data_IF_675853813641
#
_entry.id   IF_675853813641
#
_cell.length_a   1.000
_cell.length_b   1.000
_cell.length_c   1.000
_cell.angle_alpha   90.00
_cell.angle_beta   90.00
_cell.angle_gamma   90.00
#
_symmetry.space_group_name_H-M   'P 1'
#
loop_
_entity.id
_entity.type
_entity.pdbx_description
1 polymer ?
#
# COMPACT_ATOMS: atom_id res chain seq x y z
N UNK A 1 5.41 -17.61 -23.39
CA UNK A 1 4.88 -17.21 -22.15
C UNK A 1 5.14 -16.08 -21.15
N UNK A 2 4.37 -15.75 -20.40
CA UNK A 2 4.45 -14.65 -19.84
C UNK A 2 5.65 -15.00 -18.14
N UNK A 3 6.43 -14.34 -18.33
CA UNK A 3 7.70 -14.74 -16.91
C UNK A 3 7.09 -14.12 -15.70
N UNK A 4 6.07 -13.27 -15.47
CA UNK A 4 5.29 -13.53 -14.07
C UNK A 4 4.90 -14.66 -13.76
N UNK A 5 4.79 -15.60 -14.14
CA UNK A 5 3.70 -16.99 -14.03
C UNK A 5 4.06 -17.22 -12.65
N UNK A 6 5.56 -17.96 -12.63
CA UNK A 6 6.11 -18.83 -11.69
C UNK A 6 6.33 -18.06 -10.62
N UNK A 7 6.29 -16.32 -10.48
CA UNK A 7 6.39 -15.19 -9.19
C UNK A 7 4.87 -15.76 -8.54
N UNK A 8 3.68 -15.58 -9.51
CA UNK A 8 2.67 -15.15 -9.70
C UNK A 8 1.97 -16.43 -8.60
N UNK A 9 2.27 -17.97 -9.31
CA UNK A 9 2.19 -19.09 -8.68
C UNK A 9 2.33 -19.15 -7.04
N UNK A 10 3.84 -18.75 -7.62
CA UNK A 10 4.90 -19.08 -5.98
C UNK A 10 4.62 -17.81 -5.09
N UNK A 11 3.33 -16.85 -5.03
CA UNK A 11 2.28 -15.59 -4.35
C UNK A 11 3.83 -14.90 -3.96
N UNK A 12 4.89 -15.03 -4.43
CA UNK A 12 6.51 -14.15 -4.20
C UNK A 12 5.91 -12.76 -4.47
N UNK A 13 6.31 -12.01 -3.84
CA UNK A 13 6.46 -10.06 -4.16
C UNK A 13 7.40 -9.81 -5.41
N UNK A 14 7.27 -8.74 -5.96
CA UNK A 14 7.13 -8.33 -7.27
C UNK A 14 8.36 -6.76 -6.86
N UNK A 15 9.44 -6.73 -7.45
CA UNK A 15 10.16 -5.58 -7.47
C UNK A 15 9.61 -4.41 -9.00
N UNK A 16 9.86 -3.60 -8.67
CA UNK A 16 9.84 -2.29 -10.11
C UNK A 16 10.79 -3.02 -10.97
N UNK A 17 12.10 -3.59 -10.66
CA UNK A 17 13.21 -3.60 -10.98
C UNK A 17 13.84 -5.13 -11.23
N UNK A 18 13.26 -5.67 -10.62
CA UNK A 18 13.10 -7.15 -10.28
C UNK A 18 13.39 -7.86 -12.03
N UNK A 19 14.60 -8.85 -11.73
CA UNK A 19 15.16 -9.22 -12.90
C UNK A 19 14.86 -10.56 -13.24
N UNK A 20 13.50 -10.55 -14.29
CA UNK A 20 13.23 -11.41 -15.02
C UNK A 20 13.64 -12.09 -15.98
N UNK A 21 13.21 -13.33 -16.04
CA UNK A 21 13.84 -14.47 -17.28
C UNK A 21 14.02 -14.10 -18.54
N UNK A 22 12.77 -13.03 -18.97
CA UNK A 22 13.18 -12.09 -20.49
C UNK A 22 11.98 -10.86 -20.05
N UNK A 23 12.72 -9.89 -20.80
CA UNK A 23 12.11 -8.85 -20.92
C UNK A 23 11.68 -7.97 -19.32
N UNK A 24 11.26 -6.81 -19.65
CA UNK A 24 11.14 -5.82 -18.18
C UNK A 24 9.49 -6.28 -17.03
N UNK A 25 9.89 -5.57 -16.59
CA UNK A 25 8.75 -6.15 -15.45
C UNK A 25 7.62 -5.16 -15.79
N UNK A 26 7.33 -4.00 -16.36
CA UNK A 26 6.68 -3.69 -17.21
C UNK A 26 6.00 -3.73 -18.28
N UNK A 27 6.70 -4.83 -19.32
CA UNK A 27 6.10 -5.46 -20.39
C UNK A 27 5.42 -6.77 -20.05
N UNK A 28 6.14 -7.27 -18.91
CA UNK A 28 5.52 -8.49 -18.08
C UNK A 28 4.42 -8.34 -17.80
N UNK A 29 3.96 -7.27 -17.29
CA UNK A 29 2.84 -6.84 -16.44
C UNK A 29 2.02 -6.55 -17.46
N UNK A 30 2.43 -5.66 -18.40
CA UNK A 30 1.37 -5.31 -19.49
C UNK A 30 0.90 -5.93 -20.23
N UNK A 31 1.61 -7.22 -20.61
CA UNK A 31 1.05 -8.38 -20.93
C UNK A 31 0.13 -9.09 -20.16
N UNK A 32 0.56 -9.39 -18.67
CA UNK A 32 -0.56 -10.21 -18.12
C UNK A 32 -1.59 -9.21 -17.61
N UNK A 33 -1.71 -8.01 -17.86
CA UNK A 33 -3.13 -7.40 -17.95
C UNK A 33 -3.96 -7.36 -19.00
N UNK A 34 -3.59 -7.32 -20.42
CA UNK A 34 -3.92 -7.73 -21.51
C UNK A 34 -5.10 -8.89 -21.63
N UNK A 35 -3.82 -9.92 -20.86
CA UNK A 35 -4.10 -11.21 -20.89
C UNK A 35 -5.34 -11.59 -20.01
N UNK A 36 -5.23 -10.51 -19.03
CA UNK A 36 -6.23 -11.34 -18.06
C UNK A 36 -7.29 -10.57 -18.44
N UNK A 37 -7.23 -9.16 -18.81
CA UNK A 37 -8.90 -8.44 -18.89
C UNK A 37 -9.23 -8.77 -20.54
N UNK A 38 -8.91 -9.76 -21.40
CA UNK A 38 -8.92 -9.97 -22.63
C UNK A 38 -9.67 -11.24 -21.80
N UNK A 39 -9.54 -12.19 -20.90
CA UNK A 39 -10.18 -13.40 -20.36
C UNK A 39 -11.38 -13.01 -19.26
N UNK A 40 -11.37 -11.49 -19.12
CA UNK A 40 -12.53 -11.13 -18.19
C UNK A 40 -13.63 -10.25 -19.48
N UNK A 41 -13.27 -10.19 -20.85
CA UNK A 41 -14.55 -10.05 -21.37
C UNK A 41 -13.81 -8.44 -22.61
N UNK A 42 -12.80 -7.86 -22.06
CA UNK A 42 -12.59 -6.80 -22.56
C UNK A 42 -12.40 -7.21 -24.63
N UNK A 43 -12.97 -6.50 -25.14
CA UNK A 43 -12.79 -6.78 -26.61
C UNK A 43 -11.37 -6.12 -27.20
N UNK A 44 -11.35 -6.64 -28.45
CA UNK A 44 -10.09 -6.05 -29.14
C UNK A 44 -9.86 -4.82 -29.34
N UNK A 45 -11.19 -3.96 -29.94
CA UNK A 45 -11.91 -2.61 -30.00
C UNK A 45 -11.43 -1.51 -28.73
N UNK A 46 -11.71 -2.29 -27.84
CA UNK A 46 -11.49 -1.62 -26.48
C UNK A 46 -10.34 -1.90 -25.98
N UNK A 47 -9.18 -2.69 -25.95
CA UNK A 47 -8.26 -2.92 -25.62
C UNK A 47 -7.30 -1.66 -26.67
N UNK A 48 -7.52 -1.14 -28.22
CA UNK A 48 -7.17 0.09 -28.75
C UNK A 48 -7.08 1.54 -27.26
N UNK A 49 -8.18 1.63 -26.72
CA UNK A 49 -8.27 2.89 -25.71
C UNK A 49 -8.13 2.96 -24.37
N UNK A 50 -7.47 1.77 -24.20
CA UNK A 50 -6.45 1.51 -22.81
C UNK A 50 -5.31 1.59 -22.86
N UNK A 51 -5.14 2.41 -21.91
CA UNK A 51 -3.12 2.84 -21.69
C UNK A 51 -2.57 1.97 -20.75
N UNK A 52 -1.68 1.18 -20.55
CA UNK A 52 -1.40 0.36 -18.95
C UNK A 52 0.09 1.19 -19.21
N UNK A 53 0.45 1.83 -17.96
CA UNK A 53 1.71 1.94 -17.29
C UNK A 53 1.80 1.91 -15.79
N UNK A 54 3.19 1.68 -15.69
CA UNK A 54 3.66 1.74 -14.43
C UNK A 54 4.83 2.71 -13.94
N UNK A 55 4.40 3.11 -12.60
CA UNK A 55 5.81 3.47 -12.15
C UNK A 55 6.14 3.89 -10.56
N UNK A 56 6.92 4.00 -9.86
CA UNK A 56 7.75 3.96 -8.61
C UNK A 56 7.76 5.43 -7.84
N UNK A 57 6.70 5.56 -6.77
CA UNK A 57 6.98 6.84 -5.72
C UNK A 57 8.25 6.59 -5.21
N UNK A 58 9.65 6.98 -5.23
CA UNK A 58 10.31 7.26 -4.22
C UNK A 58 10.50 8.47 -3.27
N UNK A 59 9.56 9.51 -3.28
CA UNK A 59 9.47 10.38 -2.53
C UNK A 59 10.04 10.49 -1.15
N UNK A 60 9.83 9.14 -0.08
CA UNK A 60 10.63 9.28 0.62
C UNK A 60 11.83 9.23 1.06
N UNK A 61 12.29 9.04 -0.31
CA UNK A 61 14.27 9.13 -0.28
C UNK A 61 14.46 10.44 -0.97
N UNK A 62 13.67 11.39 -1.43
CA UNK A 62 13.65 13.25 -2.06
C UNK A 62 13.38 13.14 -3.32
N UNK A 63 13.23 11.89 -4.39
CA UNK A 63 13.17 12.21 -5.31
C UNK A 63 11.96 12.41 -5.92
N UNK A 64 11.91 13.50 -6.42
CA UNK A 64 10.44 13.93 -7.40
C UNK A 64 10.42 13.28 -8.78
N UNK A 65 10.01 12.13 -9.06
CA UNK A 65 10.03 11.87 -10.26
C UNK A 65 8.47 11.88 -10.72
N UNK A 66 8.61 12.18 -12.48
CA UNK A 66 7.48 12.32 -13.10
C UNK A 66 6.09 11.89 -12.97
N UNK A 67 5.21 12.16 -12.52
CA UNK A 67 4.10 10.95 -12.50
C UNK A 67 3.29 10.99 -13.50
N UNK A 68 3.81 9.82 -13.83
CA UNK A 68 3.50 9.07 -15.20
C UNK A 68 1.90 8.66 -15.46
N UNK A 69 1.28 8.76 -14.54
CA UNK A 69 -0.32 8.89 -14.26
C UNK A 69 -0.86 9.99 -14.58
N UNK A 70 -0.38 11.05 -14.15
CA UNK A 70 -0.71 11.98 -14.38
C UNK A 70 -0.60 12.73 -15.85
N UNK A 71 1.02 11.91 -16.23
CA UNK A 71 0.88 11.92 -17.47
C UNK A 71 0.27 11.71 -19.22
N UNK A 72 -0.30 10.52 -18.64
CA UNK A 72 -0.99 9.90 -19.41
C UNK A 72 -2.71 10.21 -19.16
N UNK A 73 -3.09 10.83 -18.59
CA UNK A 73 -4.77 11.70 -18.12
C UNK A 73 -4.30 12.65 -19.10
N UNK A 74 -3.22 13.45 -18.97
CA UNK A 74 -3.28 14.77 -19.47
C UNK A 74 -3.20 14.65 -21.23
N UNK A 75 -2.83 13.11 -21.62
CA UNK A 75 -2.55 12.96 -23.15
C UNK A 75 -3.89 12.57 -23.81
N UNK A 76 -4.62 11.86 -22.90
CA UNK A 76 -5.65 11.64 -23.19
C UNK A 76 -7.09 12.10 -23.03
N UNK A 77 -6.66 13.30 -22.97
CA UNK A 77 -7.97 14.65 -22.69
C UNK A 77 -8.03 14.65 -24.33
N UNK A 78 -9.82 14.59 -24.67
CA UNK A 78 -10.09 14.73 -25.56
C UNK A 78 -10.36 13.23 -26.46
N UNK A 79 -9.84 12.34 -25.63
CA UNK A 79 -10.00 10.71 -26.47
C UNK A 79 -11.18 10.23 -25.74
N UNK A 80 -12.54 10.34 -26.49
CA UNK A 80 -13.77 9.65 -26.03
C UNK A 80 -13.48 7.79 -25.52
N UNK A 81 -14.05 7.80 -24.27
CA UNK A 81 -14.15 6.54 -24.13
C UNK A 81 -12.38 5.75 -23.55
N UNK A 82 -11.54 6.77 -23.55
CA UNK A 82 -10.17 6.53 -23.16
C UNK A 82 -10.19 6.06 -21.99
N UNK A 83 -9.17 4.75 -21.21
CA UNK A 83 -9.03 4.13 -20.48
C UNK A 83 -7.23 4.28 -19.87
N UNK A 84 -7.16 4.48 -18.58
CA UNK A 84 -5.74 4.19 -18.28
C UNK A 84 -5.88 3.62 -16.79
N UNK A 85 -5.11 2.53 -16.86
CA UNK A 85 -4.77 1.41 -16.06
C UNK A 85 -3.53 1.24 -15.73
N UNK A 86 -2.82 2.04 -14.37
CA UNK A 86 -1.70 2.40 -13.70
C UNK A 86 -1.35 1.44 -12.63
N UNK A 87 -0.24 1.44 -12.38
CA UNK A 87 0.39 0.46 -11.00
C UNK A 87 1.56 1.14 -10.88
N UNK A 88 1.27 2.13 -9.43
CA UNK A 88 1.75 2.80 -8.33
C UNK A 88 2.70 1.69 -7.77
N UNK A 89 4.36 1.52 -7.62
CA UNK A 89 5.02 1.25 -6.30
C UNK A 89 5.25 2.25 -5.31
N UNK A 90 4.49 2.03 -3.99
CA UNK A 90 5.80 3.12 -3.15
C UNK A 90 6.55 2.07 -2.24
N UNK A 91 7.85 2.48 -2.07
CA UNK A 91 8.78 2.14 -1.83
C UNK A 91 9.18 3.32 -0.37
N UNK A 92 9.24 2.61 0.57
CA UNK A 92 9.99 3.48 1.92
C UNK A 92 11.23 3.59 1.90
N UNK A 93 11.89 4.43 3.13
CA UNK A 93 13.30 4.11 3.68
C UNK A 93 13.59 3.04 4.07
N UNK A 94 13.15 2.38 4.48
CA UNK A 94 13.19 0.63 5.03
C UNK A 94 13.26 -0.28 4.27
N UNK A 95 13.03 -0.13 2.76
CA UNK A 95 13.09 -0.95 1.91
C UNK A 95 12.15 -1.64 1.37
N UNK A 96 10.77 -1.20 2.33
CA UNK A 96 9.29 -2.05 2.43
C UNK A 96 8.53 -1.29 0.94
N UNK A 97 8.11 -1.87 -0.07
CA UNK A 97 7.12 -1.45 -1.01
C UNK A 97 6.08 -2.40 -1.03
N UNK A 98 5.12 -1.58 -2.06
CA UNK A 98 3.19 -1.82 -1.79
C UNK A 98 2.81 -0.70 -2.97
N UNK A 99 2.38 -2.17 -3.73
CA UNK A 99 1.59 -1.71 -5.23
C UNK A 99 0.03 -1.54 -5.17
N UNK A 100 -0.28 -0.41 -5.53
CA UNK A 100 -1.74 0.07 -5.79
C UNK A 100 -1.88 0.28 -6.76
N UNK A 101 -3.02 0.21 -7.19
CA UNK A 101 -3.63 0.39 -8.54
C UNK A 101 -4.62 2.28 -8.88
N UNK A 102 -4.36 2.94 -9.80
CA UNK A 102 -5.10 3.97 -9.86
C UNK A 102 -5.64 3.73 -11.43
N UNK A 103 -6.75 3.99 -11.88
CA UNK A 103 -7.42 3.74 -13.05
C UNK A 103 -8.68 4.95 -13.59
N UNK A 104 -7.95 5.54 -14.36
CA UNK A 104 -8.85 6.67 -15.13
C UNK A 104 -9.55 6.39 -16.28
N UNK A 105 -10.85 7.00 -16.42
CA UNK A 105 -12.11 6.67 -17.39
C UNK A 105 -12.13 7.88 -17.95
N UNK A 106 -12.37 7.84 -19.07
CA UNK A 106 -13.02 9.51 -20.06
C UNK A 106 -14.40 8.87 -20.57
N UNK A 107 -15.45 10.23 -20.52
CA UNK A 107 -16.60 9.70 -21.44
C UNK A 107 -16.58 9.51 -22.71
N UNK A 108 -17.93 10.06 -23.42
CA UNK A 108 -17.77 9.71 -24.83
C UNK A 108 -17.61 10.98 -25.43
N UNK A 109 -17.35 12.56 -24.90
CA UNK A 109 -17.04 13.36 -24.88
C UNK A 109 -15.26 13.79 -24.99
N UNK A 110 -14.33 12.56 -24.23
CA UNK A 110 -13.32 12.98 -23.75
C UNK A 110 -12.73 13.82 -22.87
N UNK A 111 -13.92 13.61 -21.67
CA UNK A 111 -13.71 14.48 -20.59
C UNK A 111 -13.20 13.48 -19.60
N UNK A 112 -12.62 13.57 -18.24
CA UNK A 112 -12.14 13.07 -17.39
C UNK A 112 -13.21 12.44 -16.67
N UNK A 113 -13.73 11.68 -16.37
CA UNK A 113 -14.87 11.13 -15.95
C UNK A 113 -15.12 10.99 -14.04
N UNK A 114 -13.53 9.75 -14.13
CA UNK A 114 -13.59 9.52 -12.52
C UNK A 114 -12.39 8.88 -12.60
N UNK A 115 -11.65 8.92 -11.35
CA UNK A 115 -10.57 8.05 -11.00
C UNK A 115 -10.98 6.97 -9.99
N UNK A 116 -10.29 6.01 -10.52
CA UNK A 116 -10.54 4.77 -9.11
C UNK A 116 -9.28 4.45 -8.42
N UNK A 117 -9.18 4.37 -7.18
CA UNK A 117 -7.59 3.90 -6.48
C UNK A 117 -8.47 2.58 -5.62
N UNK A 118 -6.97 1.64 -5.98
CA UNK A 118 -7.55 0.50 -4.87
C UNK A 118 -6.56 -0.15 -4.61
N UNK A 119 -6.59 -0.38 -3.12
CA UNK A 119 -5.53 -1.24 -2.18
C UNK A 119 -6.20 -2.62 -1.74
N UNK A 120 -4.86 -3.45 -1.51
CA UNK A 120 -5.08 -4.70 -1.04
C UNK A 120 -5.09 -4.80 0.86
N UNK A 121 -4.53 -3.55 0.95
CA UNK A 121 -4.31 -3.60 2.24
C UNK A 121 -5.24 -2.48 2.82
N UNK A 122 -5.76 -2.30 4.32
CA UNK A 122 -6.76 -1.29 4.66
C UNK A 122 -5.97 -0.76 6.17
N UNK A 123 -5.80 0.31 6.46
CA UNK A 123 -6.36 1.15 7.81
C UNK A 123 -7.51 1.64 8.01
N UNK A 124 -8.09 1.64 8.34
CA UNK A 124 -9.28 2.42 8.64
C UNK A 124 -10.57 2.58 7.89
N UNK A 125 -10.77 1.77 6.88
CA UNK A 125 -11.19 1.67 5.71
C UNK A 125 -10.72 1.89 4.67
N UNK A 126 -9.14 3.20 4.75
CA UNK A 126 -8.82 3.68 3.73
C UNK A 126 -7.65 2.65 2.99
N UNK A 127 -7.41 2.91 1.79
CA UNK A 127 -5.77 1.87 1.81
C UNK A 127 -4.68 2.43 2.39
N UNK A 128 -3.87 2.04 2.34
CA UNK A 128 -2.20 2.40 2.84
C UNK A 128 -1.34 3.42 2.11
N UNK A 129 -1.50 3.14 0.96
CA UNK A 129 -0.83 3.75 -0.12
C UNK A 129 -1.47 4.45 -1.27
N UNK A 130 -2.81 3.67 -1.37
CA UNK A 130 -3.88 4.83 -1.93
C UNK A 130 -4.82 5.96 -1.02
N UNK A 131 -4.67 5.87 -0.09
CA UNK A 131 -4.99 7.18 0.78
C UNK A 131 -3.47 8.00 0.91
N UNK A 132 -2.12 7.60 0.92
CA UNK A 132 -1.13 8.31 0.88
C UNK A 132 -1.33 9.23 -0.48
N UNK A 133 -1.29 8.56 -1.71
CA UNK A 133 -1.30 8.75 -2.78
C UNK A 133 -2.96 10.21 -3.09
N UNK A 134 -4.17 10.13 -2.70
CA UNK A 134 -4.91 10.85 -2.51
C UNK A 134 -4.68 11.82 -1.89
N UNK A 135 -3.83 11.63 -0.20
CA UNK A 135 -3.34 12.99 0.51
C UNK A 135 -2.31 13.76 0.01
N UNK A 136 -1.24 13.44 -0.46
CA UNK A 136 -0.04 13.74 -1.27
C UNK A 136 0.21 14.27 -2.60
N UNK A 137 -0.80 13.69 -3.26
CA UNK A 137 -0.18 13.65 -4.81
C UNK A 137 -0.76 15.15 -5.22
N UNK A 138 -0.17 16.48 -5.86
CA UNK A 138 -0.98 16.94 -6.71
C UNK A 138 -1.81 17.24 -7.60
N UNK A 139 -1.83 16.08 -8.19
CA UNK A 139 -2.54 15.93 -9.37
C UNK A 139 -4.22 15.42 -8.95
N UNK A 140 -3.82 14.32 -7.76
CA UNK A 140 -5.45 13.86 -7.30
C UNK A 140 -5.99 14.71 -6.89
N UNK A 141 -5.38 15.77 -5.73
CA UNK A 141 -5.94 16.51 -5.04
C UNK A 141 -6.60 17.47 -6.29
N UNK A 142 -6.05 18.23 -7.34
CA UNK A 142 -6.65 18.93 -7.96
C UNK A 142 -7.95 18.15 -8.77
N UNK A 143 -7.96 17.23 -8.72
CA UNK A 143 -9.31 16.60 -9.35
C UNK A 143 -9.70 15.62 -8.56
N UNK A 144 -10.16 15.72 -7.02
CA UNK A 144 -10.58 15.31 -5.79
C UNK A 144 -12.13 14.89 -6.22
N UNK A 145 -12.86 16.17 -7.05
CA UNK A 145 -14.05 15.51 -7.52
C UNK A 145 -14.58 14.40 -8.23
N UNK A 146 -13.31 13.89 -8.83
CA UNK A 146 -13.08 12.85 -9.84
C UNK A 146 -12.79 11.09 -8.87
N UNK A 147 -12.27 11.92 -7.92
CA UNK A 147 -11.48 10.46 -7.46
C UNK A 147 -12.25 9.74 -6.44
N UNK A 148 -11.84 8.70 -6.33
CA UNK A 148 -12.65 7.29 -5.66
C UNK A 148 -11.99 6.63 -5.47
N UNK A 149 -12.06 6.03 -3.93
CA UNK A 149 -11.56 4.72 -3.35
C UNK A 149 -12.17 3.57 -3.16
N UNK A 150 -12.06 2.39 -4.12
CA UNK A 150 -12.59 1.67 -3.57
C UNK A 150 -12.18 0.32 -2.92
N UNK A 151 -12.61 -0.54 -1.99
CA UNK A 151 -11.57 -1.34 -1.22
C UNK A 151 -11.26 -2.39 -2.34
N UNK A 152 -10.22 -2.76 -2.37
CA UNK A 152 -9.98 -4.25 -3.34
C UNK A 152 -10.09 -5.44 -2.32
N UNK A 153 -9.96 -6.66 -2.94
CA UNK A 153 -9.61 -7.76 -2.24
C UNK A 153 -8.26 -7.69 -0.88
N UNK A 154 -8.58 -7.97 -0.09
CA UNK A 154 -7.58 -8.24 1.14
C UNK A 154 -6.59 -8.80 1.19
N UNK A 155 -5.21 -8.99 0.87
CA UNK A 155 -4.62 -9.51 0.75
C UNK A 155 -4.43 -10.40 1.91
N UNK A 156 -3.72 -11.65 2.09
CA UNK A 156 -3.65 -12.48 3.01
C UNK A 156 -2.72 -12.02 4.20
N UNK A 157 -2.75 -11.88 5.18
CA UNK A 157 -1.54 -11.65 6.16
C UNK A 157 -0.23 -12.21 6.26
N UNK A 158 1.11 -11.52 5.68
CA UNK A 158 1.97 -11.84 5.86
C UNK A 158 2.62 -12.20 4.27
N UNK A 159 1.27 -12.17 3.27
CA UNK A 159 1.93 -12.31 2.04
C UNK A 159 2.10 -11.24 1.35
N UNK A 160 3.24 -10.92 0.28
CA UNK A 160 3.37 -10.30 0.05
C UNK A 160 3.45 -9.87 -1.77
N UNK A 161 1.87 -10.43 -1.85
CA UNK A 161 1.66 -10.29 -3.22
C UNK A 161 0.81 -9.19 -3.86
N UNK A 162 0.86 -7.63 -3.25
CA UNK A 162 0.31 -6.52 -3.92
C UNK A 162 -0.07 -6.74 -5.28
N UNK A 163 0.68 -6.96 -5.66
CA UNK A 163 1.27 -6.45 -7.74
C UNK A 163 0.12 -7.26 -8.19
N UNK A 164 -0.07 -8.39 -7.52
CA UNK A 164 -1.38 -9.35 -8.19
C UNK A 164 -2.63 -8.79 -8.07
N UNK A 165 -3.19 -8.69 -7.07
CA UNK A 165 -4.24 -7.90 -6.49
C UNK A 165 -4.47 -6.81 -7.46
N UNK A 166 -3.35 -5.68 -7.30
CA UNK A 166 -3.09 -3.98 -7.89
C UNK A 166 -3.37 -4.89 -9.77
N UNK A 167 -2.90 -5.92 -10.08
CA UNK A 167 -3.22 -6.78 -11.77
C UNK A 167 -4.10 -6.68 -12.04
N UNK A 168 -5.24 -7.57 -10.90
CA UNK A 168 -6.44 -7.98 -11.37
C UNK A 168 -7.97 -6.76 -10.95
N UNK A 169 -7.09 -5.99 -10.32
CA UNK A 169 -8.36 -4.99 -10.11
C UNK A 169 -8.27 -4.18 -11.27
N UNK A 170 -7.39 -3.71 -11.80
CA UNK A 170 -6.77 -3.00 -13.47
C UNK A 170 -7.55 -3.80 -14.36
N UNK A 171 -7.46 -4.84 -14.53
CA UNK A 171 -7.91 -5.76 -15.87
C UNK A 171 -9.46 -6.09 -15.46
N UNK A 172 -9.64 -5.80 -14.55
CA UNK A 172 -11.62 -6.25 -13.67
C UNK A 172 -12.11 -4.69 -14.15
N UNK A 173 -11.71 -3.29 -13.59
CA UNK A 173 -12.21 -2.30 -14.05
C UNK A 173 -11.78 -1.90 -15.53
N UNK A 174 -10.99 -2.31 -16.10
CA UNK A 174 -10.71 -2.38 -17.95
C UNK A 174 -11.88 -2.86 -18.63
N UNK A 175 -12.27 -4.57 -18.15
CA UNK A 175 -12.92 -5.26 -18.77
C UNK A 175 -14.53 -4.67 -18.30
N UNK A 176 -14.74 -4.91 -17.33
CA UNK A 176 -16.06 -4.76 -16.73
C UNK A 176 -16.79 -3.73 -15.48
N UNK A 177 -15.80 -2.76 -15.24
CA UNK A 177 -15.95 -1.79 -14.65
C UNK A 177 -16.48 -1.55 -13.71
N UNK A 178 -15.72 -2.90 -12.65
CA UNK A 178 -15.88 -3.29 -11.08
C UNK A 178 -14.43 -3.53 -10.96
N UNK A 179 -14.06 -3.52 -9.79
CA UNK A 179 -12.98 -4.49 -9.04
C UNK A 179 -12.98 -6.22 -9.41
N UNK A 180 -12.09 -6.50 -8.84
CA UNK A 180 -11.92 -8.01 -8.95
C UNK A 180 -12.51 -8.82 -7.99
N UNK A 181 -13.55 -9.47 -7.86
CA UNK A 181 -14.20 -10.47 -6.93
C UNK A 181 -13.06 -11.82 -6.98
N UNK A 182 -12.34 -12.47 -6.10
CA UNK A 182 -11.51 -13.48 -5.89
C UNK A 182 -12.07 -14.46 -5.59
N UNK A 183 -12.24 -16.04 -6.67
CA UNK A 183 -12.91 -17.05 -6.53
C UNK A 183 -12.42 -18.11 -5.68
N UNK A 184 -11.32 -17.93 -5.27
CA UNK A 184 -9.88 -18.97 -4.78
C UNK A 184 -9.57 -17.89 -3.60
N UNK A 185 -9.23 -18.65 -2.70
CA UNK A 185 -8.14 -18.02 -1.20
C UNK A 185 -6.77 -17.61 -1.99
N UNK A 186 -6.30 -18.48 -3.22
CA UNK A 186 -4.98 -17.86 -4.27
C UNK A 186 -5.27 -17.74 -5.13
N UNK A 187 -5.15 -16.23 -4.77
CA UNK A 187 -5.43 -14.84 -6.04
C UNK A 187 -4.37 -15.57 -7.41
N UNK A 188 -3.21 -15.85 -6.59
CA UNK A 188 -1.61 -16.10 -7.65
C UNK A 188 -2.40 -16.85 -8.62
N UNK A 189 -2.64 -17.99 -8.25
CA UNK A 189 -2.81 -19.34 -9.07
C UNK A 189 -4.02 -18.89 -9.84
N UNK A 190 -5.16 -18.32 -9.46
CA UNK A 190 -6.49 -18.04 -10.12
C UNK A 190 -5.82 -17.25 -11.26
N UNK A 191 -4.93 -16.11 -10.98
CA UNK A 191 -5.35 -15.08 -12.09
C UNK A 191 -3.84 -15.96 -13.04
N UNK A 192 -2.75 -16.78 -12.49
CA UNK A 192 -2.07 -17.18 -13.75
C UNK A 192 -2.92 -18.39 -14.22
N UNK A 193 -3.44 -18.96 -14.19
CA UNK A 193 -4.66 -19.41 -14.41
C UNK A 193 -5.46 -18.98 -15.89
N UNK A 194 -6.12 -17.82 -15.62
CA UNK A 194 -6.24 -17.16 -16.53
C UNK A 194 -6.04 -16.57 -17.53
N UNK A 195 -4.28 -16.11 -17.31
CA UNK A 195 -3.07 -15.73 -18.50
C UNK A 195 -2.81 -16.91 -19.11
N UNK A 196 -2.87 -17.87 -18.43
CA UNK A 196 -2.58 -19.32 -18.92
C UNK A 196 -3.19 -19.96 -20.40
N UNK A 197 -4.90 -19.91 -19.77
CA UNK A 197 -5.39 -20.32 -20.94
C UNK A 197 -5.88 -19.43 -21.72
N UNK A 198 -5.67 -17.92 -21.89
CA UNK A 198 -5.63 -17.02 -22.69
C UNK A 198 -4.48 -17.49 -23.62
N UNK A 199 -3.15 -17.78 -23.09
CA UNK A 199 -1.57 -17.69 -24.53
C UNK A 199 -2.31 -18.82 -25.11
N UNK A 200 -2.88 -19.70 -25.05
CA UNK A 200 -3.45 -20.75 -25.97
C UNK A 200 -3.99 -20.62 -26.84
N UNK A 201 -4.64 -19.30 -27.01
CA UNK A 201 -5.55 -18.65 -27.58
C UNK A 201 -4.86 -17.53 -28.57
N UNK A 202 -4.18 -18.03 -29.93
CA UNK A 202 -3.25 -16.99 -30.62
C UNK A 202 -4.28 -15.68 -30.50
N UNK A 203 -3.98 -14.55 -29.48
CA UNK A 203 -4.19 -13.48 -29.87
C UNK A 203 -3.94 -12.38 -30.78
N UNK A 204 -4.21 -11.66 -32.04
CA UNK A 204 -3.73 -10.92 -32.83
C UNK A 204 -3.97 -9.49 -32.52
N UNK A 205 -2.91 -9.50 -31.48
CA UNK A 205 -2.83 -7.84 -31.80
C UNK A 205 -1.51 -6.86 -32.39
N UNK A 206 -1.64 -6.56 -33.31
CA UNK A 206 -1.03 -5.71 -34.25
C UNK A 206 -0.03 -4.32 -33.61
N UNK A 207 1.04 -5.00 -33.36
CA UNK A 207 2.33 -4.11 -33.40
C UNK A 207 2.14 -2.63 -33.69
N UNK A 208 1.54 -1.85 -33.12
CA UNK A 208 1.37 -0.63 -33.55
C UNK A 208 1.81 0.15 -32.41
N UNK A 209 2.83 0.60 -31.43
CA UNK A 209 2.80 1.42 -30.22
C UNK A 209 4.18 1.50 -30.37
N UNK A 210 5.16 0.61 -31.16
CA UNK A 210 6.47 1.37 -30.81
C UNK A 210 7.17 2.86 -31.72
N UNK A 211 6.55 3.79 -30.91
CA UNK A 211 6.83 5.19 -31.07
C UNK A 211 6.87 6.35 -29.93
N UNK A 212 7.07 5.71 -28.50
CA UNK A 212 6.97 6.71 -28.02
C UNK A 212 8.53 6.32 -27.25
N UNK A 213 9.47 5.91 -27.58
CA UNK A 213 10.66 5.20 -27.01
C UNK A 213 11.98 5.58 -27.77
N UNK A 214 12.18 7.07 -28.50
CA UNK A 214 13.14 7.22 -29.38
C UNK A 214 13.71 8.93 -29.33
N UNK A 215 13.93 9.40 -28.81
CA UNK A 215 14.49 10.66 -28.32
C UNK A 215 15.63 10.78 -27.39
N UNK A 216 16.47 9.83 -27.32
CA UNK A 216 17.76 10.39 -26.51
C UNK A 216 18.33 8.87 -26.94
N UNK A 217 19.59 8.76 -28.19
CA UNK A 217 20.73 8.03 -27.64
C UNK A 217 21.18 8.76 -29.46
N UNK A 218 21.96 9.61 -29.46
CA UNK A 218 22.96 10.40 -30.48
C UNK A 218 24.42 10.12 -30.23
N UNK A 219 25.36 9.57 -30.41
CA UNK A 219 26.93 9.60 -29.88
C UNK A 219 27.29 8.88 -28.91
N UNK A 220 27.86 7.83 -29.01
CA UNK A 220 29.54 7.18 -29.73
C UNK A 220 29.48 5.91 -29.83
N UNK A 221 29.90 5.89 -31.25
CA UNK A 221 30.49 4.79 -31.61
C UNK A 221 31.64 4.74 -30.56
N UNK A 222 32.16 3.26 -30.49
CA UNK A 222 33.80 2.19 -30.94
C UNK A 222 33.56 1.26 -30.41
N UNK A 223 33.96 -0.17 -31.32
CA UNK A 223 34.60 -0.91 -31.41
C UNK A 223 34.04 -2.11 -30.40
N UNK A 224 34.42 -3.54 -31.17
CA UNK A 224 33.96 -4.84 -30.93
C UNK A 224 35.55 -5.56 -29.79
N UNK A 225 35.24 -6.55 -28.83
CA UNK A 225 36.06 -7.23 -29.28
C UNK A 225 35.51 -8.54 -28.53
N UNK A 226 35.84 -9.86 -28.43
CA UNK A 226 35.19 -10.98 -27.90
C UNK A 226 35.96 -11.65 -26.97
N UNK A 227 35.33 -11.71 -26.44
CA UNK A 227 35.65 -13.67 -25.29
C UNK A 227 36.09 -13.81 -23.72
N UNK A 228 35.09 -14.73 -23.23
CA UNK A 228 35.12 -15.51 -22.22
C UNK A 228 33.97 -14.99 -20.66
N UNK A 229 33.43 -16.00 -21.22
CA UNK A 229 32.41 -16.59 -20.24
C UNK A 229 33.45 -16.29 -18.71
N UNK A 230 32.65 -15.80 -17.79
CA UNK A 230 32.91 -15.94 -16.62
C UNK A 230 31.81 -15.88 -15.28
N UNK A 231 31.52 -16.68 -14.63
CA UNK A 231 30.77 -16.86 -13.03
C UNK A 231 30.31 -15.85 -13.09
N UNK A 232 28.99 -16.00 -12.51
CA UNK A 232 28.41 -14.58 -11.81
C UNK A 232 28.55 -14.45 -10.91
N UNK A 233 30.11 -13.69 -10.62
CA UNK A 233 29.95 -13.21 -8.71
C UNK A 233 29.13 -12.04 -8.44
N UNK A 234 28.60 -12.63 -7.25
CA UNK A 234 27.80 -11.83 -6.22
C UNK A 234 28.33 -10.67 -6.51
N UNK A 235 27.35 -9.27 -7.73
CA UNK A 235 27.78 -8.25 -7.26
C UNK A 235 26.45 -7.50 -6.41
N UNK A 236 27.00 -7.01 -5.91
CA UNK A 236 26.13 -5.86 -4.12
C UNK A 236 24.94 -5.01 -5.45
N UNK A 237 23.75 -4.89 -5.51
CA UNK A 237 23.40 -3.44 -5.31
C UNK A 237 21.53 -3.79 -4.51
N UNK A 238 21.38 -2.98 -3.69
CA UNK A 238 20.68 -2.38 -2.88
C UNK A 238 19.47 -2.71 -3.83
N UNK A 239 18.59 -2.27 -2.96
CA UNK A 239 16.43 -3.05 -2.55
C UNK A 239 16.42 -3.96 -2.74
N UNK A 240 17.26 -4.47 -1.46
CA UNK A 240 16.60 -5.51 -0.54
C UNK A 240 15.17 -5.37 -0.03
N UNK A 241 14.05 -5.55 -0.93
CA UNK A 241 12.62 -5.77 -0.42
C UNK A 241 12.61 -7.16 0.57
N UNK A 242 11.38 -6.46 1.05
CA UNK A 242 10.78 -7.64 2.69
C UNK A 242 12.44 -8.09 3.84
N UNK A 243 11.93 -7.23 4.78
CA UNK A 243 12.32 -8.24 5.78
C UNK A 243 11.71 -9.15 6.15
N UNK A 244 12.66 -10.38 5.72
CA UNK A 244 12.32 -11.94 6.87
C UNK A 244 12.44 -11.33 7.89
N UNK A 245 11.93 -11.59 9.00
CA UNK A 245 11.44 -11.88 10.41
C UNK A 245 12.23 -13.43 10.46
N UNK A 246 13.24 -13.48 10.16
CA UNK A 246 14.36 -14.40 10.74
C UNK A 246 14.71 -14.46 11.77
N UNK A 247 14.12 -14.28 13.12
CA UNK A 247 14.29 -14.16 14.55
C UNK A 247 12.98 -14.33 15.27
N UNK A 248 12.82 -16.21 14.92
CA UNK A 248 11.73 -17.17 15.76
C UNK A 248 12.81 -18.41 15.97
N UNK A 249 14.15 -18.43 16.29
CA UNK A 249 14.78 -19.65 16.59
C UNK A 249 15.50 -19.58 17.57
N UNK A 250 15.20 -19.44 18.81
CA UNK A 250 15.85 -20.27 19.79
C UNK A 250 17.57 -19.51 20.02
N UNK A 251 17.80 -18.93 21.47
CA UNK A 251 18.82 -18.46 21.90
C UNK A 251 19.18 -17.95 23.46
N UNK A 252 18.83 -18.48 23.70
CA UNK A 252 19.21 -17.83 25.01
C UNK A 252 19.79 -16.45 26.31
N UNK A 253 19.29 -16.30 27.14
CA UNK A 253 19.75 -14.77 28.41
C UNK A 253 20.90 -15.06 27.99
N UNK A 254 21.18 -13.55 28.57
CA UNK A 254 21.65 -12.49 29.49
C UNK A 254 22.01 -11.03 29.22
N UNK A 255 21.34 -10.51 30.26
CA UNK A 255 21.25 -8.87 30.65
C UNK A 255 23.25 -8.35 30.87
N UNK A 256 23.11 -7.25 30.88
CA UNK A 256 23.70 -6.36 31.48
C UNK A 256 23.21 -5.04 32.23
N UNK A 257 23.91 -4.68 33.07
CA UNK A 257 23.54 -3.82 34.26
C UNK A 257 23.38 -2.42 33.95
N UNK A 258 22.47 -2.12 35.14
CA UNK A 258 22.38 -0.19 35.06
C UNK A 258 23.74 -0.07 35.97
N UNK A 259 24.29 1.52 35.07
CA UNK A 259 24.26 2.21 36.10
C UNK A 259 24.14 3.88 35.89
N UNK A 260 23.68 4.42 36.77
CA UNK A 260 23.16 5.78 36.54
C UNK A 260 24.35 7.04 36.81
N UNK A 261 24.65 7.71 35.92
CA UNK A 261 24.75 9.92 36.49
C UNK A 261 24.29 10.17 35.13
N UNK A 262 23.24 11.24 35.96
CA UNK A 262 23.37 12.47 34.77
C UNK A 262 24.06 13.63 34.68
N UNK A 263 24.22 14.30 33.87
CA UNK A 263 23.60 15.52 33.90
C UNK A 263 23.85 16.57 32.45
N UNK A 264 22.92 16.87 32.25
CA UNK A 264 22.18 18.39 31.62
C UNK A 264 23.35 18.99 30.20
N UNK A 265 22.16 18.85 29.16
CA UNK A 265 22.36 19.95 28.35
C UNK A 265 20.67 19.94 27.41
N UNK A 266 19.59 20.19 27.94
CA UNK A 266 18.76 19.77 27.03
C UNK A 266 18.37 21.40 25.89
N UNK A 267 17.75 21.45 24.87
CA UNK A 267 16.63 22.09 25.07
C UNK A 267 15.26 21.62 24.68
N UNK A 268 14.22 22.00 24.67
CA UNK A 268 12.92 21.60 24.66
C UNK A 268 12.33 21.14 23.28
N UNK A 269 11.75 20.06 23.38
CA UNK A 269 11.02 20.08 22.65
C UNK A 269 9.19 20.38 23.03
N UNK A 270 8.52 21.15 22.93
CA UNK A 270 7.33 21.30 23.22
C UNK A 270 6.57 20.74 21.69
N UNK A 271 5.35 19.79 22.63
CA UNK A 271 4.49 19.53 21.64
C UNK A 271 4.37 18.28 20.89
N UNK A 272 5.25 17.28 21.51
CA UNK A 272 4.80 16.08 20.28
C UNK A 272 4.57 14.69 21.70
N UNK A 273 4.79 14.75 22.80
CA UNK A 273 4.67 13.43 23.08
C UNK A 273 3.03 13.35 24.24
N UNK A 274 2.52 14.22 23.97
CA UNK A 274 0.96 14.48 24.44
C UNK A 274 -0.10 13.60 23.56
N UNK A 275 0.70 13.75 22.21
CA UNK A 275 -0.39 13.10 20.91
C UNK A 275 0.23 11.35 21.50
N UNK A 276 1.61 11.08 21.26
CA UNK A 276 1.61 9.93 21.47
C UNK A 276 1.10 9.15 22.44
N UNK A 277 0.99 9.73 24.20
CA UNK A 277 0.33 8.79 25.00
C UNK A 277 -0.77 8.77 25.17
N UNK A 278 -1.98 9.73 24.27
CA UNK A 278 -3.40 9.69 23.97
C UNK A 278 -3.59 8.38 23.16
N UNK A 279 -2.37 8.22 22.25
CA UNK A 279 -2.70 6.84 21.01
C UNK A 279 -2.29 5.73 21.76
N UNK A 280 -1.15 5.79 22.66
CA UNK A 280 -1.05 4.29 22.89
C UNK A 280 -1.88 4.07 24.21
N UNK A 281 -2.43 4.56 25.11
CA UNK A 281 -3.35 5.06 25.67
C UNK A 281 -5.14 4.48 25.10
N UNK A 282 -5.25 5.09 24.39
CA UNK A 282 -6.65 4.39 23.50
C UNK A 282 -6.51 3.15 22.55
N UNK A 283 -5.04 2.94 22.29
CA UNK A 283 -4.79 1.74 21.32
C UNK A 283 -5.04 0.49 22.58
N UNK A 284 -4.38 0.56 23.73
CA UNK A 284 -3.88 -0.26 24.85
C UNK A 284 -5.43 -0.71 25.54
N UNK A 285 -6.53 0.36 25.63
CA UNK A 285 -7.77 0.26 26.04
C UNK A 285 -8.60 -0.55 25.03
N UNK A 286 -8.62 -0.09 23.47
CA UNK A 286 -9.35 -1.16 23.03
C UNK A 286 -9.04 -2.60 22.68
N UNK A 287 -7.82 -2.90 22.64
CA UNK A 287 -7.22 -3.94 22.27
C UNK A 287 -7.78 -4.64 24.04
N UNK A 288 -7.37 -4.16 24.96
CA UNK A 288 -8.01 -4.78 26.18
C UNK A 288 -9.27 -5.05 26.20
N UNK A 289 -10.29 -4.22 25.78
CA UNK A 289 -11.97 -4.43 25.27
C UNK A 289 -11.64 -5.91 24.45
N UNK A 290 -11.19 -5.71 23.63
CA UNK A 290 -11.38 -7.07 22.54
C UNK A 290 -10.98 -8.25 23.18
N UNK A 291 -9.60 -8.06 23.97
CA UNK A 291 -9.42 -9.40 24.33
C UNK A 291 -10.63 -9.87 25.50
N UNK A 292 -11.11 -9.14 26.26
CA UNK A 292 -12.07 -9.07 27.40
C UNK A 292 -13.01 -9.97 26.85
N UNK A 293 -14.04 -9.36 25.50
CA UNK A 293 -15.04 -10.22 24.48
C UNK A 293 -14.72 -11.57 24.43
N UNK A 294 -13.12 -11.74 23.77
CA UNK A 294 -12.77 -12.95 23.10
C UNK A 294 -12.76 -14.06 24.17
N UNK A 295 -12.17 -13.23 25.73
CA UNK A 295 -11.97 -14.63 26.65
C UNK A 295 -13.59 -14.69 27.69
N UNK A 296 -14.72 -13.85 27.29
CA UNK A 296 -15.44 -14.10 27.18
C UNK A 296 -16.21 -15.39 26.59
N UNK A 297 -16.01 -15.22 25.28
CA UNK A 297 -16.43 -15.93 24.49
C UNK A 297 -16.15 -17.62 24.45
N UNK A 298 -14.78 -17.42 25.07
CA UNK A 298 -14.19 -18.51 25.69
C UNK A 298 -14.73 -19.45 26.33
N UNK A 299 -14.75 -18.65 27.25
CA UNK A 299 -15.53 -19.16 28.82
C UNK A 299 -16.88 -19.61 28.23
N UNK A 300 -17.31 -19.05 27.58
CA UNK A 300 -18.70 -19.37 27.01
C UNK A 300 -19.05 -20.45 26.37
N UNK A 301 -18.07 -21.16 26.07
CA UNK A 301 -18.01 -22.41 25.09
C UNK A 301 -17.94 -23.59 25.50
N UNK A 302 -17.90 -24.07 26.26
CA UNK A 302 -18.34 -24.69 27.92
C UNK A 302 -17.32 -26.07 27.52
N UNK A 303 -15.96 -26.08 26.85
CA UNK A 303 -15.01 -27.32 26.73
C UNK A 303 -14.51 -27.33 28.10
N UNK A 304 -13.73 -28.09 28.96
CA UNK A 304 -13.27 -27.97 30.04
C UNK A 304 -11.53 -27.30 29.48
N UNK A 305 -11.11 -27.56 28.57
CA UNK A 305 -9.99 -26.86 28.08
C UNK A 305 -9.87 -25.28 27.90
N UNK A 306 -11.27 -24.41 27.55
CA UNK A 306 -11.00 -23.22 27.35
C UNK A 306 -11.39 -22.40 28.36
N UNK A 307 -11.64 -22.93 29.65
CA UNK A 307 -11.88 -22.32 31.27
C UNK A 307 -10.21 -21.73 31.72
N UNK A 308 -8.92 -22.11 31.20
CA UNK A 308 -8.11 -22.00 31.29
C UNK A 308 -7.39 -21.16 30.73
N UNK A 309 -8.24 -20.89 29.33
CA UNK A 309 -7.67 -20.24 28.28
C UNK A 309 -8.22 -18.76 27.94
N UNK A 310 -9.69 -18.97 28.28
CA UNK A 310 -10.72 -18.19 28.39
C UNK A 310 -10.23 -16.74 29.59
N UNK A 311 -9.84 -17.62 30.49
CA UNK A 311 -9.53 -16.76 31.85
C UNK A 311 -8.51 -15.84 31.84
N UNK A 312 -7.17 -16.83 31.04
CA UNK A 312 -6.23 -16.10 30.85
C UNK A 312 -6.36 -14.83 29.68
N UNK A 313 -6.96 -15.02 28.75
CA UNK A 313 -7.58 -13.81 27.86
C UNK A 313 -8.14 -12.58 28.48
N UNK A 314 -8.89 -13.01 29.06
CA UNK A 314 -9.50 -12.27 29.72
C UNK A 314 -8.93 -11.00 30.97
N UNK A 315 -8.27 -11.80 31.58
CA UNK A 315 -7.21 -11.32 32.76
C UNK A 315 -6.51 -10.00 31.96
N UNK A 316 -5.73 -11.07 30.89
CA UNK A 316 -4.91 -10.21 30.31
C UNK A 316 -5.44 -8.60 29.64
N UNK A 317 -6.78 -8.58 28.99
CA UNK A 317 -7.47 -7.43 28.34
C UNK A 317 -7.99 -6.54 29.68
N UNK A 318 -8.45 -7.38 30.75
CA UNK A 318 -8.45 -6.78 32.13
C UNK A 318 -7.34 -5.52 32.22
N UNK A 319 -6.31 -6.09 32.33
CA UNK A 319 -4.81 -5.80 32.31
C UNK A 319 -4.47 -4.40 31.38
N UNK A 320 -4.64 -4.49 30.13
CA UNK A 320 -4.40 -3.56 29.15
C UNK A 320 -5.65 -2.44 29.28
N UNK A 321 -6.82 -2.43 29.66
CA UNK A 321 -7.88 -1.64 29.70
C UNK A 321 -7.53 -0.86 30.95
N UNK A 322 -7.25 -0.98 32.11
CA UNK A 322 -6.75 -0.53 32.97
C UNK A 322 -5.24 0.40 32.98
N UNK A 323 -4.25 -0.27 32.41
CA UNK A 323 -3.36 0.71 31.74
C UNK A 323 -3.75 1.75 30.94
N UNK A 324 -4.74 1.40 30.14
CA UNK A 324 -4.95 2.53 28.74
C UNK A 324 -5.96 3.65 29.41
N UNK A 325 -6.56 3.03 30.52
CA UNK A 325 -7.47 4.61 31.12
C UNK A 325 -6.45 4.89 32.53
N UNK A 326 -5.53 4.45 32.91
CA UNK A 326 -4.68 4.94 33.82
C UNK A 326 -3.50 6.05 32.82
N UNK A 327 -3.04 5.67 31.57
CA UNK A 327 -2.32 6.53 30.66
C UNK A 327 -3.08 7.42 30.34
N UNK A 328 -4.49 7.31 29.80
CA UNK A 328 -5.70 8.53 29.19
C UNK A 328 -6.11 9.49 30.59
N UNK A 329 -5.82 9.15 31.98
CA UNK A 329 -6.25 9.79 32.94
C UNK A 329 -4.93 10.34 33.62
N UNK A 330 -3.57 10.07 33.40
CA UNK A 330 -2.31 10.99 34.14
C UNK A 330 -1.96 11.63 33.60
N UNK A 331 -2.59 11.94 32.14
CA UNK A 331 -2.60 13.50 31.04
C UNK A 331 -3.04 14.70 31.84
N UNK A 332 -4.07 14.49 32.90
CA UNK A 332 -4.92 15.70 33.36
C UNK A 332 -4.53 16.23 34.34
N UNK A 333 -3.97 17.56 33.92
CA UNK A 333 -3.31 18.48 35.27
C UNK A 333 -4.66 18.75 35.71
N UNK A 334 -4.67 18.73 37.38
CA UNK A 334 -5.39 19.13 38.37
C UNK A 334 -5.26 20.30 38.26
N UNK A 335 -6.69 20.77 37.90
CA UNK A 335 -7.08 22.13 37.77
C UNK A 335 -6.90 23.11 39.53
N UNK A 336 -5.83 23.88 40.11
CA UNK A 336 -6.54 24.25 41.19
C UNK A 336 -7.39 25.23 41.26
N UNK A 337 -8.40 25.21 42.26
CA UNK A 337 -9.26 26.51 42.26
C UNK A 337 -8.65 27.50 42.57
N UNK A 338 -8.78 28.27 41.68
CA UNK A 338 -7.86 29.81 42.31
C UNK A 338 -9.14 30.41 42.41
N UNK A 339 -8.92 31.58 43.30
CA UNK A 339 -9.73 32.22 44.40
C UNK A 339 -10.13 33.50 43.74
N UNK A 340 -11.53 33.69 43.42
CA UNK A 340 -12.12 34.76 43.09
C UNK A 340 -11.94 35.97 43.75
N UNK A 341 -11.47 36.91 43.66
CA UNK A 341 -11.40 38.18 44.30
C UNK A 341 -12.85 38.84 43.83
N UNK A 342 -13.26 39.59 44.73
CA UNK A 342 -14.78 40.53 44.82
C UNK A 342 -14.32 42.00 44.20
N UNK A 343 -14.83 42.76 42.99
CA UNK A 343 -14.98 43.92 43.12
C UNK A 343 -16.08 44.40 43.77
N UNK A 344 -16.30 45.03 45.27
CA UNK A 344 -16.72 46.32 45.79
C UNK A 344 -16.66 47.57 45.15
N UNK A 345 -17.92 48.40 44.57
CA UNK A 345 -18.46 49.84 44.83
C UNK A 345 -17.70 50.66 43.90
N UNK A 346 -18.29 51.44 43.05
CA UNK A 346 -18.96 52.71 42.94
C UNK A 346 -19.42 52.89 41.59
N UNK A 347 -20.59 52.83 41.53
CA UNK A 347 -21.49 53.97 41.45
C UNK A 347 -20.93 55.53 40.97
N UNK A 348 -21.67 56.30 40.00
CA UNK A 348 -22.85 56.65 39.69
C UNK A 348 -23.16 57.95 38.37
N UNK A 349 -23.42 57.62 37.65
CA UNK A 349 -24.65 58.36 37.49
C UNK A 349 -24.45 59.53 36.29
N UNK A 350 -25.19 59.58 35.49
CA UNK A 350 -25.99 60.55 34.45
C UNK A 350 -25.16 61.87 34.23
N UNK A 351 -25.59 62.59 33.01
CA UNK A 351 -26.89 63.05 32.12
C UNK A 351 -26.52 62.88 30.81
#
# INVERSE_FOLDING_TARGET
MNPLLPIMIAQQPLAPDERLETGTVHEALRKGFFSLANHLGLSSDEAELISFTMDVNESAYGIEDEDLFELEVNHKIGTPNAKICHMRCYADATGRAHWHALFAEFNQKGELANIILTDSRLKGKKGITAAQDMDSNPFLIAQKAQVNFVPGPQQPYGIHNCWVYCLANLASLAAQGKTYEPQTSNLGQEIAKHIMDQDRIPCLLSEKTALVQSANDLHTSQSAETVLVSKPTASENIHRLFAVNEAASMGKKQSPPYENEAILNNPEPTGQEENRQMDVGLISLFLGADAMVLGMLLLAAAPPLSIGVGLSVFLVGLILSVSGVAILTSGSPMKNPELVESPEHLITARV
#
